data_IF_177636471835
#
_entry.id   IF_177636471835
#
_cell.length_a   1.000
_cell.length_b   1.000
_cell.length_c   1.000
_cell.angle_alpha   90.00
_cell.angle_beta   90.00
_cell.angle_gamma   90.00
#
_symmetry.space_group_name_H-M   'P 1'
#
loop_
_entity.id
_entity.type
_entity.pdbx_description
1 polymer ?
#
# COMPACT_ATOMS: atom_id res chain seq x y z
N UNK A 1 14.92 -28.35 3.81
CA UNK A 1 14.80 -27.38 3.02
C UNK A 1 13.69 -26.13 3.20
N UNK A 2 14.18 -25.24 2.94
CA UNK A 2 12.83 -24.36 3.75
C UNK A 2 11.82 -23.89 2.51
N UNK A 3 10.79 -24.07 2.91
CA UNK A 3 9.25 -23.46 2.49
C UNK A 3 9.46 -22.08 2.12
N UNK A 4 9.43 -21.39 0.52
CA UNK A 4 9.05 -20.18 0.12
C UNK A 4 7.73 -20.63 0.36
N UNK A 5 6.91 -19.17 0.46
CA UNK A 5 5.63 -19.02 0.48
C UNK A 5 5.34 -17.56 -0.30
N UNK A 6 3.81 -17.61 -0.43
CA UNK A 6 3.64 -16.65 -2.11
C UNK A 6 3.77 -15.25 -0.70
N UNK A 7 4.07 -15.16 0.49
CA UNK A 7 4.21 -13.73 1.10
C UNK A 7 5.76 -12.84 0.81
N UNK A 8 6.66 -14.24 0.07
CA UNK A 8 7.97 -14.05 0.13
C UNK A 8 8.49 -14.05 -1.74
N UNK A 9 9.11 -13.78 -1.74
CA UNK A 9 10.06 -13.34 -3.63
C UNK A 9 11.80 -13.80 -3.04
N UNK A 10 12.66 -14.08 -4.30
CA UNK A 10 13.81 -14.38 -4.28
C UNK A 10 14.43 -13.84 -5.54
N UNK A 11 15.52 -12.63 -4.59
CA UNK A 11 16.11 -12.10 -5.57
C UNK A 11 17.75 -12.04 -5.45
N UNK A 12 18.52 -12.43 -6.13
CA UNK A 12 20.36 -12.92 -6.55
C UNK A 12 20.14 -14.01 -7.23
N UNK A 13 21.59 -14.55 -7.98
CA UNK A 13 22.04 -15.50 -8.58
C UNK A 13 21.91 -16.52 -7.81
N UNK A 14 21.84 -17.74 -8.74
CA UNK A 14 21.75 -18.87 -8.43
C UNK A 14 23.40 -19.35 -7.42
N UNK A 15 24.24 -18.98 -8.30
CA UNK A 15 25.84 -18.99 -7.62
C UNK A 15 25.85 -18.48 -6.52
N UNK A 16 25.00 -17.59 -5.78
CA UNK A 16 25.14 -16.54 -4.33
C UNK A 16 26.28 -16.02 -4.04
N UNK A 17 26.94 -15.34 -5.38
CA UNK A 17 27.94 -14.50 -5.62
C UNK A 17 27.48 -13.18 -5.03
N UNK A 18 26.51 -12.68 -5.20
CA UNK A 18 25.86 -10.94 -4.81
C UNK A 18 24.77 -11.48 -4.45
N UNK A 19 24.34 -10.88 -2.66
CA UNK A 19 23.06 -10.91 -1.80
C UNK A 19 23.22 -10.20 -1.17
N UNK A 20 22.51 -9.78 -0.47
CA UNK A 20 21.77 -9.30 0.88
C UNK A 20 22.26 -9.21 2.33
N UNK A 21 22.96 -8.22 3.12
CA UNK A 21 23.76 -8.60 3.97
C UNK A 21 22.83 -8.86 5.53
N UNK A 22 24.03 -9.29 6.69
CA UNK A 22 23.54 -8.51 7.58
C UNK A 22 23.62 -7.23 7.55
N UNK A 23 22.20 -6.92 8.65
CA UNK A 23 21.74 -4.83 8.83
C UNK A 23 21.22 -4.85 7.25
N UNK A 24 21.03 -5.57 6.33
CA UNK A 24 20.10 -5.20 5.41
C UNK A 24 18.76 -5.30 5.72
N UNK A 25 18.77 -5.77 7.03
CA UNK A 25 17.15 -6.50 6.68
C UNK A 25 16.10 -5.11 7.25
N UNK A 26 15.02 -5.40 5.81
CA UNK A 26 13.81 -4.19 6.28
C UNK A 26 14.38 -3.13 5.10
N UNK A 27 15.57 -3.44 4.24
CA UNK A 27 16.00 -2.48 2.94
C UNK A 27 15.04 -2.54 1.95
N UNK A 28 15.09 -1.97 1.05
CA UNK A 28 14.43 -1.94 -0.16
C UNK A 28 15.13 -2.88 -1.06
N UNK A 29 14.32 -3.90 -2.06
CA UNK A 29 14.18 -4.39 -3.31
C UNK A 29 13.66 -3.34 -4.31
N UNK A 30 14.36 -2.84 -5.34
CA UNK A 30 13.46 -1.87 -6.06
C UNK A 30 14.06 -2.52 -7.60
N UNK A 31 13.02 -1.90 -8.76
CA UNK A 31 13.43 -2.65 -9.37
C UNK A 31 12.82 -1.43 -10.67
N UNK A 32 13.53 -0.66 -11.15
CA UNK A 32 12.98 0.17 -12.61
C UNK A 32 12.59 -0.53 -13.61
N UNK A 33 11.36 -0.02 -14.22
CA UNK A 33 10.80 -0.13 -15.92
C UNK A 33 11.67 0.77 -16.77
N UNK A 34 11.03 0.52 -18.07
CA UNK A 34 11.65 1.15 -19.00
C UNK A 34 10.75 3.01 -19.33
N UNK A 35 10.49 3.07 -18.56
CA UNK A 35 10.25 4.63 -18.30
C UNK A 35 10.96 5.18 -16.90
N UNK A 36 11.69 4.63 -17.00
CA UNK A 36 12.19 4.55 -15.42
C UNK A 36 11.78 4.90 -14.38
N UNK A 37 10.53 4.50 -14.00
CA UNK A 37 10.24 4.61 -12.65
C UNK A 37 10.59 3.60 -11.52
N UNK A 38 10.77 3.40 -10.73
CA UNK A 38 11.35 2.91 -9.66
C UNK A 38 10.28 2.29 -8.70
N UNK A 39 10.16 1.21 -8.59
CA UNK A 39 9.01 0.48 -8.05
C UNK A 39 9.63 -0.56 -6.22
N UNK A 40 8.94 -0.19 -5.56
CA UNK A 40 9.22 -1.10 -4.56
C UNK A 40 8.41 -2.58 -3.99
N UNK A 41 9.55 -3.72 -5.03
CA UNK A 41 8.64 -5.26 -5.01
C UNK A 41 8.95 -5.45 -3.45
N UNK A 42 10.41 -5.62 -2.89
CA UNK A 42 10.67 -6.60 -1.82
C UNK A 42 11.39 -5.93 -0.78
N UNK A 43 11.15 -6.63 0.42
CA UNK A 43 12.03 -5.94 1.69
C UNK A 43 12.87 -6.81 2.12
N UNK A 44 14.14 -6.52 2.49
CA UNK A 44 14.87 -7.82 2.97
C UNK A 44 15.02 -8.58 3.95
N UNK A 45 14.70 -9.75 4.20
CA UNK A 45 14.64 -10.36 5.04
C UNK A 45 15.43 -11.16 5.33
N UNK A 46 15.70 -12.06 5.21
CA UNK A 46 16.62 -13.41 5.32
C UNK A 46 17.24 -13.78 4.12
N UNK A 47 18.72 -14.38 4.29
CA UNK A 47 19.20 -15.19 3.25
C UNK A 47 20.53 -15.98 3.97
N UNK A 48 21.06 -16.66 2.98
CA UNK A 48 23.15 -16.82 3.14
C UNK A 48 23.69 -15.52 3.98
N UNK A 49 24.28 -15.85 4.87
CA UNK A 49 25.17 -14.74 5.34
C UNK A 49 26.11 -14.01 4.46
N UNK A 50 26.70 -13.30 4.03
CA UNK A 50 28.14 -12.48 2.91
C UNK A 50 28.64 -13.63 2.97
N UNK A 51 29.22 -13.87 1.46
CA UNK A 51 30.23 -14.65 1.52
C UNK A 51 30.63 -16.22 2.20
N UNK A 52 28.99 -16.65 2.17
CA UNK A 52 28.86 -18.04 2.32
C UNK A 52 28.88 -18.79 1.11
N UNK A 53 29.53 -20.19 1.65
CA UNK A 53 29.52 -21.06 0.39
C UNK A 53 28.12 -21.37 0.31
N UNK A 54 26.79 -20.97 0.51
CA UNK A 54 25.07 -21.79 0.97
C UNK A 54 24.85 -21.06 -0.65
N UNK A 55 24.93 -21.69 -1.24
CA UNK A 55 23.96 -21.41 -2.71
C UNK A 55 22.63 -20.90 -2.50
N UNK A 56 22.21 -19.92 -3.25
CA UNK A 56 20.73 -19.41 -3.19
C UNK A 56 20.85 -18.41 -3.76
N UNK A 57 19.56 -17.32 -3.94
CA UNK A 57 19.18 -16.22 -4.04
C UNK A 57 18.68 -15.82 -2.61
N UNK A 58 18.71 -14.60 -1.76
CA UNK A 58 18.45 -13.96 -0.81
C UNK A 58 16.61 -13.71 -0.55
N UNK A 59 16.06 -14.23 0.09
CA UNK A 59 14.85 -14.41 0.26
C UNK A 59 14.16 -12.92 1.02
N UNK A 60 13.38 -12.38 0.41
CA UNK A 60 12.45 -10.94 0.47
C UNK A 60 10.76 -10.99 0.92
N UNK A 61 10.75 -10.11 1.68
CA UNK A 61 9.55 -10.29 1.98
C UNK A 61 8.38 -9.43 0.53
N UNK A 62 7.34 -10.39 0.08
CA UNK A 62 6.65 -9.76 -1.14
C UNK A 62 6.09 -8.55 -0.99
N UNK A 63 6.18 -7.63 -1.45
CA UNK A 63 5.59 -5.94 -1.21
C UNK A 63 3.95 -6.00 -1.72
N UNK A 64 3.91 -7.01 -2.88
CA UNK A 64 3.13 -6.78 -3.80
C UNK A 64 1.65 -7.49 -3.23
N UNK A 65 1.98 -8.71 -2.61
CA UNK A 65 0.93 -9.22 -1.46
C UNK A 65 0.51 -8.88 -0.52
N UNK A 66 1.27 -7.75 -0.09
CA UNK A 66 0.94 -6.81 1.20
C UNK A 66 -0.32 -5.37 0.80
N UNK A 67 0.40 -5.25 -0.32
CA UNK A 67 -0.45 -3.90 -0.98
C UNK A 67 -1.80 -3.25 0.06
N UNK A 68 -2.69 -4.50 0.76
CA UNK A 68 -4.07 -4.31 0.67
C UNK A 68 -3.64 -4.18 2.45
N UNK A 69 -3.01 -4.98 3.06
CA UNK A 69 -2.35 -4.08 4.19
C UNK A 69 -1.81 -3.53 4.48
N UNK A 70 -0.96 -2.67 3.56
CA UNK A 70 -0.08 -1.71 4.08
C UNK A 70 -1.49 -0.26 3.83
N UNK A 71 -1.74 -0.14 2.55
CA UNK A 71 -2.87 0.47 2.50
C UNK A 71 -4.23 0.56 3.87
N UNK A 72 -4.59 -0.66 4.58
CA UNK A 72 -5.15 -0.57 5.47
C UNK A 72 -4.52 -0.09 7.06
N UNK A 73 -3.25 -0.15 6.92
CA UNK A 73 -2.27 0.58 7.91
C UNK A 73 -2.32 1.98 7.89
N UNK A 74 -1.93 2.49 6.07
CA UNK A 74 -1.92 3.82 6.56
C UNK A 74 -3.16 4.24 6.43
N UNK A 75 -4.73 3.34 6.30
CA UNK A 75 -5.73 4.36 6.28
C UNK A 75 -5.98 4.66 7.88
N UNK A 76 -5.61 3.41 8.76
CA UNK A 76 -5.80 3.26 10.37
C UNK A 76 -5.35 4.45 11.35
N UNK A 77 -3.82 4.35 10.70
CA UNK A 77 -2.97 5.19 11.10
C UNK A 77 -3.01 6.76 10.89
N UNK A 78 -3.17 6.72 9.67
CA UNK A 78 -3.07 8.75 9.26
C UNK A 78 -4.60 9.02 9.67
N UNK A 79 -5.39 8.19 9.36
CA UNK A 79 -6.81 8.98 9.13
C UNK A 79 -7.56 8.60 10.08
N UNK A 80 -7.58 7.32 10.66
CA UNK A 80 -8.57 7.19 11.96
C UNK A 80 -7.97 8.06 13.56
N UNK A 81 -6.65 8.17 13.33
CA UNK A 81 -5.90 8.81 14.57
C UNK A 81 -6.21 9.90 14.39
N UNK A 82 -6.54 11.15 13.48
CA UNK A 82 -6.37 12.25 12.92
C UNK A 82 -8.24 12.60 13.38
N UNK A 83 -8.89 11.95 12.51
CA UNK A 83 -10.33 12.31 13.14
C UNK A 83 -10.69 11.33 14.56
N UNK A 84 -9.98 10.99 15.36
CA UNK A 84 -10.30 10.83 16.86
C UNK A 84 -10.09 12.07 17.55
N UNK A 85 -8.99 12.77 17.12
CA UNK A 85 -8.41 14.14 17.87
C UNK A 85 -9.48 15.28 17.33
N UNK A 86 -9.65 15.13 16.07
CA UNK A 86 -11.31 15.93 15.52
C UNK A 86 -12.28 15.95 16.28
N UNK A 87 -12.70 14.26 16.28
CA UNK A 87 -13.82 14.39 16.81
C UNK A 87 -14.19 14.97 18.17
N UNK A 88 -12.68 14.54 18.49
CA UNK A 88 -12.64 14.66 20.34
C UNK A 88 -12.74 16.35 20.70
N UNK A 89 -12.22 17.28 19.55
CA UNK A 89 -12.73 18.43 19.10
C UNK A 89 -14.08 19.04 18.92
N UNK A 90 -14.33 17.97 18.11
CA UNK A 90 -16.00 18.20 17.59
C UNK A 90 -16.87 17.99 18.48
N UNK A 91 -16.69 17.15 19.30
CA UNK A 91 -17.53 17.04 20.73
C UNK A 91 -17.35 17.59 21.62
N UNK A 92 -16.54 18.24 22.17
CA UNK A 92 -16.13 19.56 22.75
C UNK A 92 -16.76 20.68 22.65
N UNK A 93 -16.68 20.98 21.60
CA UNK A 93 -17.83 22.10 20.68
C UNK A 93 -19.20 21.81 20.35
N UNK A 94 -19.69 20.86 20.36
CA UNK A 94 -21.01 20.29 20.05
C UNK A 94 -21.69 19.83 21.42
N UNK A 95 -20.71 20.54 22.16
CA UNK A 95 -21.30 20.81 24.06
C UNK A 95 -21.98 22.46 23.91
N UNK A 96 -21.18 23.19 22.95
CA UNK A 96 -21.47 24.65 23.08
C UNK A 96 -22.74 24.70 22.10
N UNK A 97 -22.81 23.97 21.10
CA UNK A 97 -23.99 24.24 20.03
C UNK A 97 -25.38 23.23 20.24
N UNK A 98 -25.99 23.98 19.96
CA UNK A 98 -28.06 24.10 20.15
C UNK A 98 -27.91 22.82 19.52
N UNK A 99 -29.26 22.03 19.55
CA UNK A 99 -29.60 20.98 18.94
C UNK A 99 -29.74 21.67 17.64
N UNK A 100 -30.63 22.56 17.20
CA UNK A 100 -30.78 23.08 15.80
C UNK A 100 -29.71 23.35 15.13
N UNK A 101 -28.62 24.06 15.59
CA UNK A 101 -26.98 24.31 14.80
C UNK A 101 -26.43 22.50 14.36
N UNK A 102 -26.81 22.37 15.38
CA UNK A 102 -26.09 20.37 15.28
C UNK A 102 -26.75 19.62 14.08
N UNK A 103 -28.16 19.94 13.75
CA UNK A 103 -29.09 19.50 12.67
C UNK A 103 -28.57 20.27 11.34
N UNK A 104 -28.11 21.75 11.89
CA UNK A 104 -27.96 22.31 10.51
C UNK A 104 -26.65 21.85 9.73
N UNK A 105 -25.56 21.82 10.85
CA UNK A 105 -24.10 21.10 10.16
C UNK A 105 -24.22 19.88 9.69
N UNK A 106 -24.95 19.40 10.05
CA UNK A 106 -25.14 17.64 9.57
C UNK A 106 -26.08 17.79 8.18
N UNK A 107 -27.15 18.58 8.38
CA UNK A 107 -27.66 18.33 7.02
C UNK A 107 -26.59 19.18 5.74
N UNK A 108 -25.86 20.05 6.13
CA UNK A 108 -25.15 20.71 5.46
C UNK A 108 -23.76 19.62 4.65
N UNK A 109 -23.36 18.58 5.95
CA UNK A 109 -22.26 17.30 5.72
C UNK A 109 -23.11 16.95 4.78
N UNK A 110 -23.80 15.91 5.31
CA UNK A 110 -25.13 15.36 3.78
C UNK A 110 -25.07 15.62 2.79
N UNK A 111 -25.13 17.38 2.41
CA UNK A 111 -25.24 17.66 0.98
C UNK A 111 -23.68 18.00 0.35
N UNK A 112 -23.09 18.16 0.88
CA UNK A 112 -21.79 17.88 0.89
C UNK A 112 -21.37 16.69 0.72
N UNK A 113 -21.44 15.42 0.86
CA UNK A 113 -21.06 14.23 0.91
C UNK A 113 -21.93 13.77 -0.35
N UNK A 114 -23.09 14.53 -0.73
CA UNK A 114 -24.34 13.74 -1.85
C UNK A 114 -23.23 14.77 -3.10
N UNK A 115 -22.89 15.56 -2.89
CA UNK A 115 -21.57 16.44 -4.35
C UNK A 115 -20.37 15.61 -4.45
N UNK A 116 -19.80 15.23 -3.34
CA UNK A 116 -18.70 14.29 -3.51
C UNK A 116 -18.96 12.61 -4.06
N UNK A 117 -20.29 12.39 -4.29
CA UNK A 117 -20.93 11.19 -5.14
C UNK A 117 -21.60 11.61 -6.38
N UNK A 118 -21.98 12.93 -6.64
CA UNK A 118 -22.71 13.35 -8.13
C UNK A 118 -21.02 13.53 -8.93
N UNK A 119 -19.71 13.70 -8.25
CA UNK A 119 -18.32 14.34 -8.73
C UNK A 119 -17.50 12.70 -9.43
N UNK A 120 -18.39 11.65 -9.13
CA UNK A 120 -17.69 10.29 -9.21
C UNK A 120 -18.09 9.54 -10.10
N UNK A 121 -19.04 10.08 -11.24
CA UNK A 121 -19.61 10.02 -12.30
C UNK A 121 -18.28 10.06 -13.40
N UNK A 122 -17.57 9.60 -13.50
CA UNK A 122 -16.07 9.74 -14.40
C UNK A 122 -16.82 8.23 -14.76
N UNK A 123 -16.88 8.48 -16.10
CA UNK A 123 -17.28 6.74 -17.06
C UNK A 123 -16.10 6.25 -17.38
N UNK A 124 -15.52 4.94 -16.56
CA UNK A 124 -14.81 4.05 -16.75
C UNK A 124 -14.73 3.29 -18.25
N UNK A 125 -14.38 4.31 -19.32
CA UNK A 125 -14.28 3.35 -20.54
C UNK A 125 -13.73 1.80 -20.49
N UNK A 126 -14.58 1.10 -21.21
CA UNK A 126 -13.81 -0.67 -21.16
C UNK A 126 -12.70 -0.60 -21.55
N UNK A 127 -11.88 -1.56 -20.98
CA UNK A 127 -10.76 -1.73 -21.89
C UNK A 127 -11.04 -2.32 -23.27
N UNK A 128 -11.14 -1.88 -24.43
CA UNK A 128 -10.75 -2.81 -25.70
C UNK A 128 -9.71 -3.92 -25.39
N UNK A 129 -10.36 -5.03 -25.23
CA UNK A 129 -9.62 -6.26 -25.67
C UNK A 129 -9.37 -6.30 -26.98
N UNK A 130 -7.73 -5.91 -27.83
CA UNK A 130 -7.64 -6.56 -29.25
C UNK A 130 -7.57 -8.19 -28.99
N UNK A 131 -8.69 -8.72 -29.71
CA UNK A 131 -8.16 -9.98 -30.33
C UNK A 131 -9.73 -9.81 -31.93
N UNK A 132 -9.27 -9.36 -32.73
CA UNK A 132 -9.65 -9.44 -33.96
C UNK A 132 -8.80 -8.57 -35.01
N UNK A 133 -8.13 -8.71 -35.66
CA UNK A 133 -7.94 -9.05 -37.29
C UNK A 133 -6.88 -9.60 -37.92
N UNK A 134 -6.93 -10.91 -38.54
CA UNK A 134 -6.54 -11.03 -39.52
C UNK A 134 -6.62 -10.61 -40.84
N UNK A 135 -6.25 -10.08 -41.55
CA UNK A 135 -5.98 -9.68 -43.11
C UNK A 135 -4.76 -9.52 -43.13
#
# INVERSE_FOLDING_TARGET
MKTITPRMLCAGYEAGTVDSCMGDSGGPLVCSDASGRWTLFGLTSWGSVCFSKVLGPGVYSNVTHFTSWIQQQIYTHTYLTVTRFSSLFLKHTAKMMDEESTKRYLRASEDAQKQTQEDREITVLPRRTTDELDE
#
